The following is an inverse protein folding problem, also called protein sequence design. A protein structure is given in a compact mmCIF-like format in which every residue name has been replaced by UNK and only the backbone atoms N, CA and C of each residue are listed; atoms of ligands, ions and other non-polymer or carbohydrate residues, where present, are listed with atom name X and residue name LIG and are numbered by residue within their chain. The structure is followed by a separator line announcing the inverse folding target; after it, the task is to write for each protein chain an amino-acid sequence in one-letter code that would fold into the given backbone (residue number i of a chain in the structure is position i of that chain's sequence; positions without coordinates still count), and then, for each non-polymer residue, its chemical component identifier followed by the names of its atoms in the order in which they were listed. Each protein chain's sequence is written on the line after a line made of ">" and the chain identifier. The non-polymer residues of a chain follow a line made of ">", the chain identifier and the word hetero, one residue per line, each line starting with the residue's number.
data_IF_373132123202
#
_entry.id   IF_373132123202
#
_cell.length_a   1.000
_cell.length_b   1.000
_cell.length_c   1.000
_cell.angle_alpha   90.00
_cell.angle_beta   90.00
_cell.angle_gamma   90.00
#
_symmetry.space_group_name_H-M   'P 1'
#
loop_
_entity.id
_entity.type
_entity.pdbx_description
1 polymer ?
#
# COMPACT_ATOMS: atom_id res chain seq x y z
N UNK A 1 36.14 -1.53 19.15
CA UNK A 1 35.46 -1.45 17.86
C UNK A 1 33.99 -2.36 18.08
N UNK A 2 33.15 -2.32 17.12
CA UNK A 2 31.95 -2.38 16.86
C UNK A 2 30.99 -1.62 17.56
N UNK A 3 30.20 -1.18 16.51
CA UNK A 3 29.46 -1.79 14.93
C UNK A 3 28.64 -0.60 13.96
N UNK A 4 29.47 -0.67 12.82
CA UNK A 4 29.01 0.66 11.63
C UNK A 4 27.52 0.31 11.49
N UNK A 5 26.89 1.61 11.96
CA UNK A 5 25.46 1.98 11.60
C UNK A 5 25.43 2.04 9.71
N UNK A 6 25.15 0.59 9.59
CA UNK A 6 24.30 0.09 7.88
C UNK A 6 23.24 0.99 7.76
N UNK A 7 22.70 2.02 7.66
CA UNK A 7 21.91 2.73 6.59
C UNK A 7 20.50 1.43 5.93
N UNK A 8 19.87 1.01 6.70
CA UNK A 8 18.81 0.52 6.01
C UNK A 8 17.59 0.95 6.67
N UNK A 9 16.93 1.88 6.36
CA UNK A 9 15.67 2.23 6.29
C UNK A 9 14.42 0.84 7.10
N UNK A 10 14.83 0.77 8.51
CA UNK A 10 13.65 -0.46 8.95
C UNK A 10 12.73 0.43 8.84
N UNK A 11 12.47 1.05 7.82
CA UNK A 11 10.86 2.17 7.84
C UNK A 11 9.99 0.99 7.55
N UNK A 12 9.00 0.73 8.48
CA UNK A 12 8.24 -0.15 7.91
C UNK A 12 7.29 0.31 6.75
N UNK A 13 7.69 -0.44 5.85
CA UNK A 13 6.81 0.19 4.54
C UNK A 13 5.51 0.57 4.84
N UNK A 14 4.78 1.94 4.40
CA UNK A 14 3.58 2.14 4.77
C UNK A 14 2.20 1.55 4.72
N UNK A 15 2.49 0.21 4.08
CA UNK A 15 2.10 -0.99 3.53
C UNK A 15 2.36 -2.07 3.74
N UNK A 16 1.64 -2.69 3.99
CA UNK A 16 0.98 -4.67 4.84
C UNK A 16 0.48 -4.64 3.24
N UNK A 17 1.13 -6.54 3.46
CA UNK A 17 0.36 -7.70 2.66
C UNK A 17 -0.98 -7.75 2.76
N UNK A 18 -1.33 -7.76 1.52
CA UNK A 18 -2.92 -8.00 1.49
C UNK A 18 -3.75 -9.29 1.78
N UNK A 19 -4.22 -9.74 2.12
CA UNK A 19 -4.88 -10.96 2.28
C UNK A 19 -5.18 -11.74 1.47
N UNK A 20 -5.32 -13.04 1.53
CA UNK A 20 -5.68 -14.27 0.42
C UNK A 20 -6.47 -13.82 -0.39
N UNK A 21 -6.90 -13.21 -0.22
CA UNK A 21 -8.52 -12.70 -1.39
C UNK A 21 -8.09 -11.31 -1.81
N UNK A 22 -6.67 -11.09 -1.84
CA UNK A 22 -6.67 -9.32 -2.13
C UNK A 22 -7.07 -8.61 -1.58
N UNK A 23 -8.27 -8.51 -0.78
CA UNK A 23 -8.48 -7.69 0.73
C UNK A 23 -7.63 -7.05 1.13
N UNK A 24 -8.07 -5.89 1.74
CA UNK A 24 -6.60 -4.97 3.06
C UNK A 24 -7.47 -4.86 4.32
N UNK A 25 -6.83 -5.23 5.32
CA UNK A 25 -7.53 -4.87 6.19
C UNK A 25 -7.36 -3.30 6.22
N UNK A 26 -8.68 -3.83 7.55
CA UNK A 26 -9.23 -2.66 8.01
C UNK A 26 -8.45 -1.04 8.70
N UNK A 27 -7.26 -1.32 8.91
CA UNK A 27 -5.81 -1.02 9.34
C UNK A 27 -5.02 -0.08 8.19
N UNK A 28 -5.24 -0.62 7.04
CA UNK A 28 -4.44 -0.38 5.56
C UNK A 28 -5.49 -0.30 4.31
N UNK A 29 -6.82 0.32 4.49
CA UNK A 29 -7.87 0.32 3.78
C UNK A 29 -7.75 0.51 2.48
N UNK A 30 -6.16 1.30 1.93
CA UNK A 30 -5.85 1.86 0.72
C UNK A 30 -5.37 0.79 -0.02
N UNK A 31 -6.41 0.08 -1.21
CA UNK A 31 -5.70 -1.31 -2.14
C UNK A 31 -4.71 -0.47 -2.96
N UNK A 32 -2.83 -0.70 -3.23
CA UNK A 32 -2.63 -0.63 -3.90
C UNK A 32 -1.98 -1.61 -4.76
N UNK A 33 -2.34 -1.00 -6.22
CA UNK A 33 -2.10 -2.39 -6.90
C UNK A 33 -0.34 -2.39 -7.60
N UNK A 34 0.56 -2.88 -7.53
CA UNK A 34 1.90 -2.78 -8.23
C UNK A 34 2.21 -2.79 -10.03
N UNK A 35 1.11 -3.59 -10.52
CA UNK A 35 1.17 -3.55 -11.66
C UNK A 35 0.68 -2.32 -12.13
N UNK A 36 -0.26 -1.65 -11.74
CA UNK A 36 -0.63 0.08 -12.65
C UNK A 36 0.34 0.89 -11.81
N UNK A 37 0.53 0.44 -10.64
CA UNK A 37 1.10 1.88 -9.62
C UNK A 37 0.25 2.64 -9.41
N UNK A 38 -1.28 2.16 -9.14
CA UNK A 38 -2.13 3.00 -8.63
C UNK A 38 -2.81 2.13 -7.55
N UNK A 39 -3.63 3.28 -7.03
CA UNK A 39 -4.11 2.95 -5.53
C UNK A 39 -5.53 3.23 -5.41
N UNK A 40 -5.95 2.25 -4.63
CA UNK A 40 -7.89 2.38 -4.73
C UNK A 40 -8.26 2.49 -3.53
N UNK A 41 -9.00 3.21 -2.99
CA UNK A 41 -9.68 3.80 -1.44
C UNK A 41 -10.95 3.23 -1.70
N UNK A 42 -11.01 2.92 -0.03
CA UNK A 42 -12.32 2.41 0.33
C UNK A 42 -13.67 3.21 -0.57
N UNK A 43 -14.65 2.60 -1.05
CA UNK A 43 -16.08 3.72 -1.70
C UNK A 43 -15.87 3.99 -2.95
N UNK A 44 -14.91 3.58 -3.49
CA UNK A 44 -14.14 3.43 -4.95
C UNK A 44 -15.19 2.29 -5.82
N UNK A 45 -16.08 2.58 -6.82
CA UNK A 45 -16.59 0.98 -7.30
C UNK A 45 -15.54 0.08 -7.80
N UNK A 46 -14.39 0.30 -8.13
CA UNK A 46 -13.30 -0.60 -7.99
C UNK A 46 -12.88 -1.27 -7.22
N UNK A 47 -12.65 -1.00 -5.99
CA UNK A 47 -12.14 -0.99 -4.68
C UNK A 47 -12.51 -2.73 -4.28
N UNK A 48 -14.22 -3.22 -4.44
CA UNK A 48 -14.58 -4.25 -4.14
C UNK A 48 -14.16 -5.78 -4.90
N UNK A 49 -13.75 -5.37 -6.12
CA UNK A 49 -13.24 -5.86 -7.27
C UNK A 49 -11.78 -5.86 -7.52
N UNK A 50 -10.87 -4.74 -6.94
CA UNK A 50 -9.48 -4.94 -7.21
C UNK A 50 -8.77 -5.59 -6.07
N UNK A 51 -7.94 -6.54 -6.47
CA UNK A 51 -6.99 -7.39 -5.78
C UNK A 51 -5.76 -6.37 -5.41
N UNK A 52 -5.67 -6.12 -4.13
CA UNK A 52 -4.81 -5.02 -3.88
C UNK A 52 -3.19 -6.51 -4.28
N UNK A 53 -2.10 -5.75 -3.98
CA UNK A 53 -0.71 -6.69 -4.08
C UNK A 53 -0.16 -5.55 -3.03
N UNK A 54 -0.57 -4.38 -2.41
CA UNK A 54 0.33 -3.55 -1.21
C UNK A 54 -0.98 -2.99 -0.58
N UNK A 55 -1.38 -2.83 1.04
CA UNK A 55 -2.45 -2.43 1.27
C UNK A 55 -1.62 -1.06 2.22
N UNK A 56 -2.43 -0.02 2.17
CA UNK A 56 -1.71 1.16 2.99
C UNK A 56 -2.49 2.10 4.11
N UNK A 57 -2.36 2.25 4.66
CA UNK A 57 -2.92 2.97 6.03
C UNK A 57 -3.96 4.40 5.49
N UNK A 58 -2.91 5.06 4.32
CA UNK A 58 -3.72 6.07 3.69
C UNK A 58 -2.81 6.43 2.41
N UNK A 59 -3.71 7.28 1.97
CA UNK A 59 -3.64 7.62 0.35
C UNK A 59 -1.70 8.78 0.44
N UNK A 60 -1.44 9.15 1.29
CA UNK A 60 -0.32 9.80 1.60
C UNK A 60 0.55 9.02 1.65
N UNK A 61 0.61 7.90 2.13
CA UNK A 61 1.28 6.70 2.15
C UNK A 61 1.68 5.74 0.70
N UNK A 62 0.74 5.41 0.34
CA UNK A 62 0.53 5.17 -1.17
C UNK A 62 1.39 6.18 -2.19
N UNK A 63 1.33 7.61 -2.10
CA UNK A 63 2.03 8.52 -2.78
C UNK A 63 3.35 9.02 -2.53
N UNK A 64 3.43 8.59 -1.55
CA UNK A 64 4.96 8.55 -1.20
C UNK A 64 5.73 7.31 -1.51
N UNK A 65 5.71 6.51 -2.11
CA UNK A 65 5.83 5.30 -2.13
C UNK A 65 5.66 4.96 -3.69
N UNK A 66 5.27 6.42 -4.78
CA UNK A 66 5.10 6.35 -5.88
C UNK A 66 3.85 6.15 -6.64
N UNK A 67 2.77 5.91 -6.13
CA UNK A 67 1.84 5.41 -6.35
C UNK A 67 0.44 6.18 -6.35
N UNK A 68 -0.35 6.49 -7.73
CA UNK A 68 -1.19 7.50 -8.01
C UNK A 68 -2.26 6.74 -7.57
N UNK A 69 -3.69 8.20 -7.51
CA UNK A 69 -4.82 7.67 -6.99
C UNK A 69 -5.78 7.06 -8.39
N UNK A 70 -6.31 5.95 -8.04
CA UNK A 70 -7.08 5.85 -9.39
C UNK A 70 -8.29 6.36 -9.78
N UNK A 71 -7.96 6.58 -11.32
CA UNK A 71 -8.97 7.00 -11.65
C UNK A 71 -10.76 6.59 -11.17
N UNK A 72 -11.87 7.34 -10.84
CA UNK A 72 -12.73 6.86 -10.46
C UNK A 72 -13.72 6.19 -11.81
#
# INVERSE_FOLDING_TARGET
>A
MQFAATAKSTEHPGWVEPDADGGCPGSHPVKGNTQSKIFHVPGGMSYERTNAERCYCDEAAAEADGYRKAKR
#
